data_IF_171485955376
#
_entry.id   IF_171485955376
#
_cell.length_a   1.000
_cell.length_b   1.000
_cell.length_c   1.000
_cell.angle_alpha   90.00
_cell.angle_beta   90.00
_cell.angle_gamma   90.00
#
_symmetry.space_group_name_H-M   'P 1'
#
loop_
_entity.id
_entity.type
_entity.pdbx_description
1 polymer ?
#
# COMPACT_ATOMS: atom_id res chain seq x y z
N UNK A 1 0.98 -17.96 61.73
CA UNK A 1 2.36 -17.95 60.34
C UNK A 1 3.22 -18.51 60.90
N UNK A 2 3.27 -19.86 60.09
CA UNK A 2 4.65 -20.34 60.24
C UNK A 2 5.69 -19.88 59.64
N UNK A 3 7.21 -19.90 60.13
CA UNK A 3 8.66 -19.45 59.75
C UNK A 3 8.38 -19.44 58.14
N UNK A 4 7.89 -20.37 57.41
CA UNK A 4 8.12 -21.32 56.64
C UNK A 4 7.10 -20.58 55.03
N UNK A 5 5.92 -19.92 55.84
CA UNK A 5 5.21 -18.83 55.59
C UNK A 5 5.80 -17.32 54.64
N UNK A 6 6.64 -16.94 56.18
CA UNK A 6 7.39 -15.37 56.22
C UNK A 6 8.14 -15.95 55.38
N UNK A 7 9.00 -16.82 54.99
CA UNK A 7 10.30 -17.26 53.92
C UNK A 7 9.93 -16.74 52.56
N UNK A 8 8.60 -17.94 52.17
CA UNK A 8 8.15 -17.99 51.32
C UNK A 8 7.73 -16.24 50.56
N UNK A 9 7.11 -15.38 51.85
CA UNK A 9 6.39 -14.05 51.05
C UNK A 9 8.09 -13.46 51.07
N UNK A 10 8.98 -13.35 51.93
CA UNK A 10 10.19 -12.83 51.27
C UNK A 10 10.76 -12.97 50.19
N UNK A 11 10.90 -14.25 50.16
CA UNK A 11 11.72 -14.60 48.72
C UNK A 11 10.81 -14.17 47.15
N UNK A 12 9.56 -14.13 47.43
CA UNK A 12 8.60 -14.05 46.46
C UNK A 12 9.21 -11.91 46.20
N UNK A 13 8.99 -11.48 47.14
CA UNK A 13 9.21 -9.43 47.30
C UNK A 13 10.68 -9.26 47.38
N UNK A 14 11.62 -10.45 47.07
CA UNK A 14 13.37 -10.16 46.53
C UNK A 14 12.95 -10.42 45.15
N UNK A 15 12.41 -11.43 44.79
CA UNK A 15 12.12 -11.82 43.25
C UNK A 15 11.83 -11.10 42.46
N UNK A 16 10.53 -10.56 42.71
CA UNK A 16 9.75 -9.23 42.07
C UNK A 16 10.64 -8.12 41.87
N UNK A 17 11.51 -7.45 43.54
CA UNK A 17 11.93 -6.70 43.61
C UNK A 17 13.14 -6.64 42.63
N UNK A 18 14.25 -7.37 42.57
CA UNK A 18 15.11 -7.74 41.57
C UNK A 18 14.72 -7.83 40.13
N UNK A 19 13.64 -8.70 39.91
CA UNK A 19 13.44 -8.28 38.52
C UNK A 19 12.81 -6.93 38.02
N UNK A 20 12.21 -6.05 39.49
CA UNK A 20 11.77 -4.62 38.40
C UNK A 20 12.81 -4.06 38.62
N UNK A 21 14.17 -4.07 39.44
CA UNK A 21 15.38 -3.52 39.20
C UNK A 21 16.36 -3.78 37.79
N UNK A 22 16.18 -4.70 37.76
CA UNK A 22 16.41 -5.21 36.16
C UNK A 22 15.95 -5.11 35.17
N UNK A 23 14.91 -5.05 35.06
CA UNK A 23 13.88 -4.22 34.50
C UNK A 23 14.01 -2.50 34.34
N UNK A 24 14.35 -1.95 35.40
CA UNK A 24 14.78 -0.29 35.02
C UNK A 24 15.72 -0.17 34.72
N UNK A 25 17.08 -0.69 35.09
CA UNK A 25 18.27 -0.82 34.31
C UNK A 25 18.30 -0.95 32.66
N UNK A 26 17.53 -2.07 32.09
CA UNK A 26 17.13 -2.61 31.14
C UNK A 26 16.89 -1.80 30.49
N UNK A 27 15.39 -0.81 30.91
CA UNK A 27 14.73 0.10 30.26
C UNK A 27 15.65 1.62 29.82
N UNK A 28 16.23 1.82 31.51
CA UNK A 28 16.97 3.06 31.79
C UNK A 28 18.24 3.41 30.61
N UNK A 29 18.75 2.07 30.14
CA UNK A 29 20.36 1.76 29.69
C UNK A 29 19.67 1.43 28.05
N UNK A 30 18.22 1.23 27.74
CA UNK A 30 17.74 1.76 26.05
C UNK A 30 17.58 2.84 25.99
N UNK A 31 16.75 3.80 27.18
CA UNK A 31 16.37 5.35 26.95
C UNK A 31 17.59 6.20 26.76
N UNK A 32 19.15 5.46 27.34
CA UNK A 32 20.15 6.38 27.25
C UNK A 32 20.98 6.52 25.51
N UNK A 33 20.19 5.14 25.06
CA UNK A 33 20.72 5.26 23.46
C UNK A 33 19.62 5.68 22.94
N UNK A 34 18.45 6.29 22.88
CA UNK A 34 17.65 6.51 21.82
C UNK A 34 18.56 7.81 21.42
N UNK A 35 18.73 7.95 20.00
CA UNK A 35 19.37 8.95 19.39
C UNK A 35 19.06 10.34 19.30
N UNK A 36 19.36 11.37 19.81
CA UNK A 36 18.49 12.84 19.39
C UNK A 36 18.13 12.97 18.02
N UNK A 37 16.64 12.50 17.53
CA UNK A 37 16.19 12.70 16.67
C UNK A 37 16.28 14.24 15.82
N UNK A 38 16.60 14.67 14.89
CA UNK A 38 16.72 15.78 14.28
C UNK A 38 15.30 15.38 13.66
N UNK A 39 14.23 16.19 13.95
CA UNK A 39 13.48 15.98 13.12
C UNK A 39 13.52 16.83 12.42
N UNK A 40 13.22 16.97 10.89
CA UNK A 40 12.94 17.57 9.72
C UNK A 40 11.90 18.40 10.23
N UNK A 41 11.71 19.70 10.53
CA UNK A 41 10.64 20.74 10.32
C UNK A 41 9.49 19.74 9.59
N UNK A 42 8.20 19.66 10.07
CA UNK A 42 7.11 19.51 9.41
C UNK A 42 6.76 20.33 8.55
N UNK A 43 6.95 20.35 6.57
CA UNK A 43 7.00 21.35 5.88
C UNK A 43 5.46 21.74 5.69
N UNK A 44 4.79 21.25 6.77
CA UNK A 44 2.97 21.37 6.47
C UNK A 44 2.87 22.05 7.90
N UNK A 45 3.67 22.30 8.87
CA UNK A 45 3.13 22.91 10.00
C UNK A 45 3.96 24.29 10.26
N UNK A 46 2.91 25.40 9.90
CA UNK A 46 3.22 27.03 10.01
C UNK A 46 3.50 27.62 9.03
N UNK A 47 2.97 27.53 8.28
CA UNK A 47 2.42 28.79 6.82
C UNK A 47 1.10 29.08 6.75
N UNK A 48 0.27 30.36 7.42
CA UNK A 48 -0.74 30.38 6.78
C UNK A 48 -0.64 30.81 5.44
N UNK A 49 -1.93 30.41 4.62
CA UNK A 49 -2.18 29.96 3.22
C UNK A 49 -2.16 31.71 2.55
N UNK A 50 -1.46 32.46 2.99
CA UNK A 50 -1.86 34.05 2.13
C UNK A 50 -0.56 34.42 1.38
N UNK A 51 0.94 33.30 1.58
CA UNK A 51 2.45 33.93 0.95
C UNK A 51 2.52 32.51 0.21
N UNK A 52 1.81 32.00 -0.50
CA UNK A 52 2.43 31.11 -1.73
C UNK A 52 3.29 31.51 -3.14
N UNK A 53 3.81 32.36 -3.60
CA UNK A 53 4.40 33.20 -4.19
C UNK A 53 5.00 31.48 -4.72
N UNK A 54 4.14 30.85 -5.91
CA UNK A 54 4.50 30.29 -6.83
C UNK A 54 6.16 30.37 -7.34
N UNK A 55 7.16 30.51 -6.67
CA UNK A 55 8.34 29.92 -7.87
C UNK A 55 8.31 28.57 -8.41
N UNK A 56 8.37 28.91 -9.55
CA UNK A 56 8.43 27.46 -10.80
C UNK A 56 9.73 27.01 -10.68
N UNK A 57 9.63 26.28 -9.80
CA UNK A 57 11.17 25.09 -9.93
C UNK A 57 10.45 23.95 -10.39
N UNK A 58 11.50 23.40 -11.36
CA UNK A 58 10.98 21.97 -12.15
C UNK A 58 10.65 21.12 -11.03
N UNK A 59 9.59 20.23 -10.63
CA UNK A 59 9.78 19.63 -9.62
C UNK A 59 9.95 17.95 -10.33
N UNK A 60 10.57 17.03 -10.15
CA UNK A 60 10.67 15.59 -10.11
C UNK A 60 9.17 14.78 -10.12
N UNK A 61 9.07 14.11 -11.00
CA UNK A 61 7.89 13.34 -10.82
C UNK A 61 7.75 12.66 -9.47
N UNK A 62 6.29 13.46 -8.90
CA UNK A 62 5.72 12.69 -7.96
C UNK A 62 4.11 12.06 -8.31
N UNK A 63 4.63 10.98 -8.43
CA UNK A 63 3.64 9.96 -8.31
C UNK A 63 2.53 10.49 -8.03
N UNK A 64 0.96 11.08 -9.01
CA UNK A 64 -0.37 11.36 -8.24
C UNK A 64 -1.34 10.15 -8.98
N UNK A 65 -1.90 10.11 -7.70
CA UNK A 65 -3.38 9.20 -8.06
C UNK A 65 -4.29 10.30 -7.56
N UNK A 66 -4.74 10.74 -9.15
CA UNK A 66 -5.75 11.80 -8.88
C UNK A 66 -7.60 11.35 -8.32
N UNK A 67 -8.04 11.43 -7.87
CA UNK A 67 -9.35 11.22 -7.71
C UNK A 67 -9.87 11.86 -9.32
N UNK A 68 -10.86 10.69 -9.69
CA UNK A 68 -11.62 11.30 -11.10
C UNK A 68 -12.13 12.35 -10.59
N UNK A 69 -12.95 13.41 -11.78
CA UNK A 69 -13.52 14.33 -11.89
C UNK A 69 -14.97 14.00 -11.12
N UNK A 70 -15.34 15.44 -10.17
CA UNK A 70 -16.55 15.29 -9.55
C UNK A 70 -17.86 14.88 -10.71
N UNK A 71 -18.58 13.94 -10.24
CA UNK A 71 -19.70 14.13 -10.71
C UNK A 71 -20.26 15.42 -10.62
N UNK A 72 -21.51 15.91 -11.73
CA UNK A 72 -21.98 17.00 -11.63
C UNK A 72 -23.49 16.29 -11.04
N UNK A 73 -23.65 17.24 -10.06
CA UNK A 73 -25.09 17.12 -9.21
C UNK A 73 -25.96 17.05 -10.31
N UNK A 74 -26.75 16.15 -10.37
CA UNK A 74 -28.04 15.96 -10.59
C UNK A 74 -29.01 16.36 -9.57
N UNK A 75 -30.15 16.83 -10.13
CA UNK A 75 -31.51 17.54 -9.64
C UNK A 75 -32.15 16.29 -8.34
N UNK A 76 -32.96 17.37 -7.06
CA UNK A 76 -33.17 16.46 -6.30
C UNK A 76 -34.66 15.72 -6.43
N UNK A 77 -34.96 14.60 -6.23
CA UNK A 77 -36.10 13.64 -6.31
C UNK A 77 -36.65 13.28 -4.81
N UNK A 78 -37.82 14.28 -4.41
CA UNK A 78 -38.20 13.43 -3.57
C UNK A 78 -38.56 12.24 -3.18
N UNK A 79 -38.82 11.19 -1.92
CA UNK A 79 -39.82 10.86 -1.36
C UNK A 79 -39.68 10.17 0.11
N UNK A 80 -39.94 10.53 1.14
CA UNK A 80 -39.73 10.42 2.11
C UNK A 80 -40.80 9.00 2.37
N UNK A 81 -40.52 7.94 3.24
CA UNK A 81 -41.52 7.25 4.18
C UNK A 81 -40.68 6.42 5.25
N UNK A 82 -40.34 6.91 6.55
CA UNK A 82 -40.58 6.13 7.73
C UNK A 82 -41.67 5.89 8.15
N UNK A 83 -41.59 5.52 9.53
CA UNK A 83 -41.56 3.87 9.75
C UNK A 83 -42.20 2.93 10.63
N UNK A 84 -42.26 1.29 10.75
CA UNK A 84 -42.80 0.95 11.43
C UNK A 84 -41.82 -0.28 12.15
N UNK A 85 -42.47 -0.18 13.30
CA UNK A 85 -42.00 -1.52 14.60
C UNK A 85 -42.48 -2.38 14.25
N UNK A 86 -42.20 -4.00 14.30
CA UNK A 86 -43.25 -5.06 14.90
C UNK A 86 -42.26 -6.08 15.09
N UNK A 87 -42.38 -6.49 16.42
CA UNK A 87 -42.34 -7.75 17.26
C UNK A 87 -42.04 -9.10 16.44
N UNK A 88 -41.08 -9.70 17.54
CA UNK A 88 -40.30 -11.37 17.34
C UNK A 88 -41.57 -12.08 17.84
N UNK A 89 -42.11 -13.00 17.09
CA UNK A 89 -42.04 -14.01 17.48
C UNK A 89 -41.64 -15.32 17.06
N UNK A 90 -41.34 -16.43 18.10
CA UNK A 90 -40.26 -17.31 18.12
C UNK A 90 -40.88 -18.88 18.11
N UNK A 91 -41.70 -19.34 16.87
CA UNK A 91 -42.37 -20.66 17.18
C UNK A 91 -41.15 -21.87 16.16
N UNK A 92 -40.77 -22.55 16.71
CA UNK A 92 -40.69 -23.99 16.81
C UNK A 92 -40.42 -24.31 15.07
N UNK A 93 -39.61 -24.73 14.86
CA UNK A 93 -39.18 -25.65 13.55
C UNK A 93 -38.61 -26.71 13.85
N UNK A 94 -39.63 -27.82 13.71
CA UNK A 94 -38.84 -28.85 13.57
C UNK A 94 -39.50 -29.50 12.50
N UNK A 95 -39.09 -29.69 11.61
CA UNK A 95 -39.11 -30.71 9.89
C UNK A 95 -38.22 -30.83 9.63
N UNK A 96 -37.82 -31.92 9.19
CA UNK A 96 -37.11 -32.96 8.47
C UNK A 96 -36.49 -32.30 7.23
N UNK A 97 -34.71 -32.16 6.72
CA UNK A 97 -34.73 -31.67 5.40
C UNK A 97 -35.25 -32.46 3.93
N UNK A 98 -36.29 -32.08 3.63
CA UNK A 98 -36.15 -32.40 2.14
C UNK A 98 -35.26 -32.35 1.42
N UNK A 99 -34.81 -33.40 0.34
CA UNK A 99 -34.41 -33.42 -0.48
C UNK A 99 -34.13 -32.43 -1.70
N UNK A 100 -33.26 -31.17 -1.93
CA UNK A 100 -33.51 -30.44 -3.08
C UNK A 100 -32.87 -31.23 -4.37
N UNK A 101 -34.15 -31.34 -5.63
CA UNK A 101 -33.93 -31.75 -7.06
C UNK A 101 -32.22 -30.84 -7.36
N UNK A 102 -31.41 -32.23 -7.76
CA UNK A 102 -30.08 -32.01 -8.29
C UNK A 102 -29.97 -31.17 -9.13
N UNK A 103 -31.43 -31.29 -10.24
CA UNK A 103 -31.60 -30.20 -11.50
C UNK A 103 -31.08 -28.69 -11.28
N UNK A 104 -31.57 -27.84 -9.92
CA UNK A 104 -31.12 -26.68 -9.47
C UNK A 104 -29.43 -26.32 -9.38
N UNK A 105 -28.59 -27.22 -9.44
CA UNK A 105 -27.27 -26.97 -9.30
C UNK A 105 -26.60 -26.32 -10.35
N UNK A 106 -26.86 -27.96 -11.28
CA UNK A 106 -26.40 -27.73 -12.52
C UNK A 106 -26.59 -26.29 -13.20
N UNK A 107 -28.04 -25.67 -13.43
CA UNK A 107 -28.42 -24.40 -13.89
C UNK A 107 -27.81 -23.70 -13.41
N UNK A 108 -27.36 -23.37 -11.74
CA UNK A 108 -26.81 -22.58 -11.23
C UNK A 108 -25.57 -22.26 -11.39
N UNK A 109 -24.72 -23.46 -11.64
CA UNK A 109 -23.08 -23.55 -12.24
C UNK A 109 -23.07 -23.46 -13.26
N UNK A 110 -23.96 -23.86 -14.34
CA UNK A 110 -23.77 -23.06 -15.35
C UNK A 110 -23.82 -21.40 -15.82
N UNK A 111 -25.26 -21.02 -15.12
CA UNK A 111 -24.95 -19.79 -15.18
C UNK A 111 -24.47 -19.01 -14.11
N UNK A 112 -23.46 -19.60 -13.02
CA UNK A 112 -22.51 -18.83 -12.64
C UNK A 112 -21.00 -19.10 -13.82
N UNK A 113 -20.77 -20.05 -14.59
CA UNK A 113 -19.63 -20.47 -15.66
C UNK A 113 -20.29 -18.98 -16.45
N UNK A 114 -20.99 -19.18 -17.01
CA UNK A 114 -21.86 -18.43 -18.02
C UNK A 114 -21.50 -16.68 -17.70
N UNK A 115 -21.74 -16.29 -16.69
CA UNK A 115 -21.41 -15.29 -15.99
C UNK A 115 -20.19 -14.90 -15.89
N UNK A 116 -19.53 -16.16 -15.59
CA UNK A 116 -17.39 -15.32 -15.45
C UNK A 116 -16.82 -15.70 -16.95
N UNK A 117 -17.20 -16.11 -17.75
CA UNK A 117 -16.66 -16.20 -18.93
C UNK A 117 -16.92 -14.70 -20.06
N UNK A 118 -17.68 -14.06 -20.04
CA UNK A 118 -17.85 -12.61 -20.52
C UNK A 118 -15.94 -11.79 -20.40
N UNK A 119 -15.21 -12.22 -21.11
CA UNK A 119 -14.16 -11.95 -21.15
C UNK A 119 -14.46 -10.53 -22.08
N UNK A 120 -13.80 -9.54 -20.64
CA UNK A 120 -14.11 -7.98 -20.99
C UNK A 120 -13.25 -7.88 -22.41
N UNK A 121 -14.29 -7.28 -23.51
CA UNK A 121 -13.81 -6.67 -24.62
C UNK A 121 -12.60 -5.75 -24.35
N UNK A 122 -10.92 -5.80 -24.96
CA UNK A 122 -10.24 -4.57 -24.62
C UNK A 122 -10.96 -3.53 -25.82
N UNK A 123 -10.27 -2.61 -24.76
CA UNK A 123 -10.03 -1.49 -25.30
C UNK A 123 -9.73 -1.15 -26.79
N UNK A 124 -10.18 -0.44 -28.02
CA UNK A 124 -9.65 -0.62 -29.40
C UNK A 124 -8.14 0.43 -29.06
N UNK A 125 -7.03 0.19 -29.75
CA UNK A 125 -6.12 0.78 -29.60
C UNK A 125 -5.90 2.07 -30.43
N UNK A 126 -5.50 2.86 -29.74
CA UNK A 126 -5.63 4.36 -30.12
C UNK A 126 -4.78 4.36 -31.43
N UNK A 127 -4.91 5.26 -32.43
CA UNK A 127 -4.57 5.21 -33.58
C UNK A 127 -2.70 5.72 -33.55
N UNK A 128 -1.98 5.00 -34.52
CA UNK A 128 -0.94 4.40 -34.16
C UNK A 128 -0.29 3.85 -33.09
N UNK A 129 -1.25 2.66 -32.59
CA UNK A 129 -0.59 1.95 -31.51
C UNK A 129 -1.05 0.53 -32.05
N UNK A 130 -0.16 -0.71 -31.72
CA UNK A 130 -0.35 -1.73 -32.16
C UNK A 130 -0.76 -2.34 -30.71
N UNK A 131 -1.59 -3.45 -30.73
CA UNK A 131 -1.90 -3.95 -29.63
C UNK A 131 -1.87 -5.46 -29.43
N UNK A 132 -1.43 -6.50 -28.13
CA UNK A 132 -1.45 -7.82 -28.15
C UNK A 132 -1.95 -8.12 -27.05
N UNK A 133 -2.36 -9.00 -27.19
CA UNK A 133 -3.38 -10.09 -26.04
C UNK A 133 -2.45 -10.90 -25.05
N UNK A 134 -1.97 -10.90 -24.09
CA UNK A 134 -1.38 -11.97 -23.14
C UNK A 134 -1.97 -12.82 -22.06
N UNK A 135 -1.40 -13.33 -21.33
CA UNK A 135 -2.37 -14.18 -20.31
C UNK A 135 -3.00 -12.85 -19.13
N UNK A 136 -2.00 -11.97 -18.73
CA UNK A 136 -2.37 -10.90 -17.68
C UNK A 136 -2.39 -10.15 -18.29
N UNK A 137 -2.45 -9.72 -19.20
CA UNK A 137 -2.39 -7.77 -19.92
C UNK A 137 -2.91 -8.08 -21.19
N UNK A 138 -2.98 -6.55 -21.70
CA UNK A 138 -3.28 -6.33 -22.60
C UNK A 138 -2.60 -5.07 -23.10
N UNK A 139 -1.26 -5.11 -23.56
CA UNK A 139 -0.08 -4.34 -24.11
C UNK A 139 -0.53 -3.79 -25.77
N UNK A 140 -0.14 -2.08 -25.15
CA UNK A 140 -0.79 -1.15 -26.26
C UNK A 140 0.89 -0.80 -26.97
N UNK A 141 1.38 -0.56 -28.48
CA UNK A 141 2.96 -0.02 -28.20
C UNK A 141 2.81 1.05 -29.05
N UNK A 142 3.03 2.12 -29.11
CA UNK A 142 3.15 3.17 -30.48
C UNK A 142 3.99 2.74 -31.26
N UNK A 143 4.30 2.81 -32.57
CA UNK A 143 4.71 2.97 -33.72
C UNK A 143 5.55 1.80 -33.79
N UNK A 144 5.45 0.73 -33.31
CA UNK A 144 5.82 -0.58 -33.37
C UNK A 144 5.11 -1.92 -33.01
N UNK A 145 5.44 -2.84 -33.45
CA UNK A 145 4.58 -4.17 -32.98
C UNK A 145 5.20 -4.86 -31.88
N UNK A 146 4.51 -5.27 -30.68
CA UNK A 146 4.68 -5.41 -29.45
C UNK A 146 5.65 -6.59 -29.83
N UNK A 147 6.77 -6.31 -28.92
CA UNK A 147 8.06 -7.71 -29.33
C UNK A 147 7.62 -8.73 -27.99
N UNK A 148 7.90 -10.10 -28.60
CA UNK A 148 8.09 -11.47 -27.97
C UNK A 148 8.39 -10.85 -26.25
N UNK A 149 9.67 -10.20 -26.65
CA UNK A 149 10.48 -9.93 -25.38
C UNK A 149 9.84 -8.87 -24.41
N UNK A 150 9.16 -8.04 -25.29
CA UNK A 150 8.37 -7.18 -24.33
C UNK A 150 7.40 -8.03 -23.66
N UNK A 151 6.53 -9.10 -23.95
CA UNK A 151 5.44 -9.57 -23.38
C UNK A 151 6.29 -10.71 -22.62
N UNK A 152 7.35 -11.01 -22.30
CA UNK A 152 7.87 -11.98 -21.61
C UNK A 152 8.22 -11.00 -20.57
N UNK A 153 8.69 -9.82 -21.01
CA UNK A 153 9.38 -9.33 -19.57
C UNK A 153 8.33 -8.66 -18.74
N UNK A 154 6.93 -8.38 -19.63
CA UNK A 154 6.09 -7.78 -19.10
C UNK A 154 5.45 -8.91 -17.67
N UNK A 155 5.23 -10.30 -18.37
CA UNK A 155 4.89 -11.29 -17.65
C UNK A 155 5.56 -11.89 -17.00
N UNK A 156 6.88 -11.72 -16.48
CA UNK A 156 8.27 -12.28 -16.14
C UNK A 156 8.03 -11.08 -14.69
N UNK A 157 7.26 -9.58 -14.95
CA UNK A 157 7.73 -8.61 -14.05
C UNK A 157 5.97 -8.95 -13.28
N UNK A 158 5.15 -9.21 -13.65
CA UNK A 158 3.73 -9.57 -13.14
C UNK A 158 4.31 -11.12 -12.06
N UNK A 159 4.96 -11.86 -12.65
CA UNK A 159 4.89 -13.35 -11.38
C UNK A 159 6.00 -12.56 -10.63
N UNK A 160 7.25 -12.09 -10.70
CA UNK A 160 7.51 -11.42 -9.70
C UNK A 160 7.01 -11.02 -8.63
N UNK A 161 6.09 -9.34 -9.18
CA UNK A 161 4.93 -8.99 -8.13
C UNK A 161 4.09 -9.92 -7.34
N UNK A 162 3.57 -10.96 -7.96
CA UNK A 162 2.41 -11.39 -7.34
C UNK A 162 3.13 -12.65 -6.07
N UNK A 163 4.73 -12.33 -6.34
CA UNK A 163 4.88 -13.34 -4.73
C UNK A 163 4.84 -12.47 -3.53
N UNK A 164 4.59 -11.34 -3.95
CA UNK A 164 4.39 -10.37 -2.43
C UNK A 164 2.68 -9.91 -2.17
N UNK A 165 2.04 -10.12 -3.53
CA UNK A 165 0.63 -9.03 -4.02
C UNK A 165 -0.01 -10.25 -4.77
N UNK A 166 -0.03 -11.42 -4.20
CA UNK A 166 -1.41 -12.31 -5.43
C UNK A 166 -2.60 -12.12 -4.30
N UNK A 167 -1.75 -12.24 -2.73
CA UNK A 167 -3.62 -12.08 -1.84
C UNK A 167 -3.88 -10.36 -1.85
N UNK A 168 -3.60 -9.55 -1.97
CA UNK A 168 -4.12 -8.29 -2.50
C UNK A 168 -5.21 -8.39 -3.72
N UNK A 169 -4.71 -9.16 -4.52
CA UNK A 169 -5.27 -9.28 -5.79
C UNK A 169 -5.49 -10.42 -6.70
N UNK A 170 -6.48 -11.11 -5.92
CA UNK A 170 -6.92 -12.36 -6.18
C UNK A 170 -7.76 -12.13 -7.97
N UNK A 171 -8.20 -11.36 -8.42
CA UNK A 171 -9.11 -10.72 -9.55
C UNK A 171 -8.13 -10.63 -10.42
N UNK A 172 -6.85 -10.59 -10.69
CA UNK A 172 -5.94 -10.87 -11.39
C UNK A 172 -5.98 -12.32 -12.58
N UNK A 173 -6.59 -13.41 -12.18
CA UNK A 173 -6.69 -14.50 -12.48
C UNK A 173 -7.79 -14.50 -13.81
N UNK A 174 -9.12 -13.33 -13.40
CA UNK A 174 -9.82 -13.37 -14.54
C UNK A 174 -9.83 -12.09 -14.91
N UNK A 175 -9.01 -10.94 -14.91
CA UNK A 175 -8.92 -9.83 -15.41
C UNK A 175 -7.74 -9.51 -16.10
N UNK A 176 -7.75 -8.50 -16.89
CA UNK A 176 -6.43 -7.96 -17.41
C UNK A 176 -6.06 -6.33 -17.63
N UNK A 177 -4.49 -6.65 -16.78
CA UNK A 177 -4.46 -4.88 -16.69
C UNK A 177 -3.79 -4.34 -18.25
N UNK A 178 -4.19 -3.20 -18.42
CA UNK A 178 -3.94 -2.47 -19.99
C UNK A 178 -2.92 -1.61 -20.13
N UNK A 179 -1.65 -1.84 -20.67
CA UNK A 179 -0.44 -1.13 -20.47
C UNK A 179 0.21 -0.65 -22.08
N UNK A 180 -0.20 0.68 -22.12
CA UNK A 180 0.50 1.63 -22.31
C UNK A 180 1.62 2.37 -22.95
N UNK A 181 2.66 1.65 -23.78
CA UNK A 181 3.61 2.27 -23.76
C UNK A 181 4.22 3.34 -25.28
N UNK A 182 4.03 4.47 -24.79
CA UNK A 182 4.40 5.55 -25.55
C UNK A 182 5.65 6.07 -26.12
N UNK A 183 5.98 6.17 -27.35
CA UNK A 183 7.53 6.87 -27.51
C UNK A 183 7.87 8.02 -27.74
N UNK A 184 6.59 8.71 -27.93
CA UNK A 184 6.86 10.06 -27.96
C UNK A 184 5.57 10.60 -26.79
N UNK A 185 6.48 11.75 -26.15
CA UNK A 185 6.64 12.92 -24.99
C UNK A 185 4.59 13.11 -25.45
N UNK A 186 4.70 13.79 -26.53
CA UNK A 186 3.32 14.33 -26.77
C UNK A 186 2.53 13.65 -26.91
N UNK A 187 2.66 11.89 -27.04
CA UNK A 187 1.30 11.25 -27.22
C UNK A 187 1.24 11.27 -25.59
N UNK A 188 2.33 11.05 -25.08
CA UNK A 188 2.44 10.74 -23.40
C UNK A 188 1.37 11.73 -22.80
N UNK A 189 1.70 12.74 -23.03
CA UNK A 189 1.16 14.25 -22.66
C UNK A 189 -0.50 14.13 -22.66
N UNK A 190 -1.05 13.80 -24.10
CA UNK A 190 -1.82 13.71 -24.42
C UNK A 190 -3.03 13.17 -24.09
N UNK A 191 -2.13 11.72 -23.68
CA UNK A 191 -3.25 10.79 -23.46
C UNK A 191 -3.19 10.57 -21.86
N UNK A 192 -2.48 11.35 -20.90
CA UNK A 192 -2.37 11.48 -19.44
C UNK A 192 -2.64 12.70 -19.04
N UNK A 193 -2.26 13.75 -19.78
CA UNK A 193 -2.79 14.90 -19.18
C UNK A 193 -1.53 15.57 -18.15
N UNK A 194 -0.39 14.63 -18.28
CA UNK A 194 0.63 14.53 -17.40
C UNK A 194 2.09 14.98 -18.44
N UNK A 195 2.88 15.62 -17.66
CA UNK A 195 4.13 15.74 -18.23
C UNK A 195 5.23 15.03 -18.46
N UNK A 196 5.88 15.09 -19.67
CA UNK A 196 6.37 13.73 -20.08
C UNK A 196 7.43 13.03 -18.82
N UNK A 197 8.34 14.26 -17.93
CA UNK A 197 8.87 13.50 -16.76
C UNK A 197 7.99 12.65 -15.55
N UNK A 198 7.16 13.00 -15.98
CA UNK A 198 6.27 11.84 -14.95
C UNK A 198 6.72 10.36 -15.25
N UNK A 199 7.18 9.93 -16.31
CA UNK A 199 7.37 8.44 -16.81
C UNK A 199 6.27 7.39 -17.03
N UNK A 200 5.58 7.58 -15.98
CA UNK A 200 3.95 6.66 -15.64
C UNK A 200 3.19 7.24 -15.21
N UNK A 201 2.17 6.98 -15.36
CA UNK A 201 0.51 6.61 -13.86
C UNK A 201 -0.34 5.44 -14.25
N UNK A 202 -0.69 5.10 -13.80
CA UNK A 202 -2.09 4.39 -13.43
C UNK A 202 -3.44 4.83 -13.18
N UNK A 203 -4.50 4.43 -13.70
CA UNK A 203 -5.77 4.37 -13.43
C UNK A 203 -6.23 3.37 -12.70
N UNK A 204 -6.78 2.86 -11.68
CA UNK A 204 -6.98 1.69 -10.68
C UNK A 204 -8.31 1.05 -11.70
N UNK A 205 -9.36 2.34 -11.24
CA UNK A 205 -10.72 2.05 -11.62
C UNK A 205 -11.03 1.39 -12.85
N UNK A 206 -9.80 1.54 -13.94
CA UNK A 206 -9.78 1.32 -15.11
C UNK A 206 -8.81 0.13 -15.87
N UNK A 207 -8.20 -0.02 -14.61
CA UNK A 207 -7.13 -1.08 -14.78
C UNK A 207 -5.74 -0.66 -15.77
N UNK A 208 -5.74 0.60 -16.30
CA UNK A 208 -4.75 1.39 -17.43
C UNK A 208 -3.49 1.59 -16.43
N UNK A 209 -2.50 1.61 -17.30
CA UNK A 209 -1.07 2.34 -17.33
C UNK A 209 -0.35 2.97 -18.03
N UNK A 210 0.13 4.15 -18.41
CA UNK A 210 0.62 4.53 -19.10
C UNK A 210 2.06 4.98 -18.95
N UNK A 211 2.72 4.23 -19.82
CA UNK A 211 4.38 4.27 -19.18
C UNK A 211 5.11 5.22 -21.10
N UNK A 212 5.62 6.24 -20.98
CA UNK A 212 6.73 7.21 -21.35
C UNK A 212 8.26 6.06 -21.64
N UNK A 213 8.26 5.53 -23.02
CA UNK A 213 9.42 4.62 -22.65
C UNK A 213 10.60 4.98 -22.42
N UNK A 214 11.23 4.62 -21.64
CA UNK A 214 12.83 4.88 -20.92
C UNK A 214 13.38 4.39 -20.74
N UNK A 215 15.11 3.92 -20.28
CA UNK A 215 15.67 2.61 -19.39
C UNK A 215 14.79 2.58 -17.96
N UNK A 216 14.20 3.65 -17.66
CA UNK A 216 13.53 3.44 -16.04
C UNK A 216 12.09 3.03 -16.37
N UNK A 217 11.76 2.43 -17.26
CA UNK A 217 10.07 2.16 -17.98
C UNK A 217 9.73 0.87 -17.00
N UNK A 218 10.13 -0.21 -17.47
CA UNK A 218 10.37 -1.38 -16.71
C UNK A 218 10.07 -1.20 -14.46
N UNK A 219 11.05 -0.05 -14.45
CA UNK A 219 10.86 0.11 -12.79
C UNK A 219 9.67 0.97 -12.94
N UNK A 220 9.14 1.70 -13.29
CA UNK A 220 7.95 2.65 -13.11
C UNK A 220 6.66 1.87 -13.24
N UNK A 221 6.83 0.72 -14.60
CA UNK A 221 5.75 -0.29 -14.94
C UNK A 221 5.25 -0.86 -13.50
N UNK A 222 6.31 -1.24 -12.54
CA UNK A 222 6.64 -2.42 -11.63
C UNK A 222 6.04 -1.51 -10.07
N UNK A 223 6.33 0.06 -10.19
CA UNK A 223 5.54 1.10 -9.21
C UNK A 223 3.77 0.93 -9.42
N UNK A 224 3.43 1.82 -10.97
CA UNK A 224 2.00 1.23 -11.29
C UNK A 224 1.25 -0.01 -11.30
N UNK A 225 1.73 -1.03 -11.73
CA UNK A 225 1.54 -2.30 -11.37
C UNK A 225 1.32 -2.45 -9.59
N UNK A 226 1.89 -2.25 -8.85
CA UNK A 226 1.87 -2.45 -7.48
C UNK A 226 0.40 -1.25 -6.95
N UNK A 227 0.52 -0.19 -7.81
CA UNK A 227 -0.58 0.50 -7.39
C UNK A 227 -1.94 -0.07 -7.61
N UNK A 228 -2.13 -0.90 -8.57
CA UNK A 228 -3.19 -1.61 -9.41
C UNK A 228 -3.34 -2.52 -8.46
N UNK A 229 -2.25 -3.23 -8.37
CA UNK A 229 -2.92 -4.24 -7.40
C UNK A 229 -2.76 -4.62 -5.99
N UNK A 230 -2.69 -3.87 -5.15
CA UNK A 230 -2.64 -3.45 -3.66
C UNK A 230 -3.50 -2.60 -3.21
N UNK A 231 -3.77 -1.39 -3.99
CA UNK A 231 -5.09 -0.14 -3.53
C UNK A 231 -5.69 -0.49 -4.39
N UNK A 232 -6.20 -1.72 -5.25
CA UNK A 232 -7.83 -2.77 -4.98
C UNK A 232 -8.03 -3.37 -4.08
N UNK A 233 -7.53 -4.14 -3.65
CA UNK A 233 -7.51 -4.35 -2.26
C UNK A 233 -8.32 -3.16 -1.53
N UNK A 234 -8.41 -1.93 -1.18
CA UNK A 234 -9.42 -1.52 -0.37
C UNK A 234 -10.45 -1.03 -1.32
N UNK A 235 -11.17 -0.24 -0.28
CA UNK A 235 -12.45 0.37 -0.94
C UNK A 235 -12.60 2.12 -1.54
N UNK A 236 -12.85 2.20 -1.99
CA UNK A 236 -13.61 3.90 -2.89
C UNK A 236 -13.84 4.77 -1.24
N UNK A 237 -14.51 4.25 -0.33
CA UNK A 237 -14.56 5.06 0.99
C UNK A 237 -13.67 4.34 1.48
N UNK A 238 -13.11 3.78 1.60
CA UNK A 238 -11.08 3.22 2.67
C UNK A 238 -10.28 3.49 1.65
N UNK A 239 -10.09 4.17 1.46
CA UNK A 239 -8.47 3.96 -0.10
C UNK A 239 -7.45 3.33 0.69
N UNK A 240 -6.60 3.00 0.62
CA UNK A 240 -5.42 3.01 0.96
C UNK A 240 -4.37 3.83 1.66
N UNK A 241 -3.69 4.34 2.80
CA UNK A 241 -3.59 5.34 3.50
C UNK A 241 -1.73 5.44 2.32
N UNK A 242 -1.85 7.00 2.00
CA UNK A 242 -1.00 7.29 1.38
C UNK A 242 0.81 6.87 1.18
N UNK A 243 1.12 6.52 2.76
CA UNK A 243 2.37 6.25 2.84
C UNK A 243 2.48 4.63 2.90
N UNK A 244 1.55 3.94 2.78
CA UNK A 244 1.24 2.89 2.59
C UNK A 244 1.24 2.29 1.47
N UNK A 245 0.58 3.02 0.51
CA UNK A 245 0.55 2.64 -0.79
C UNK A 245 1.54 3.05 -1.44
N UNK A 246 2.07 4.00 -1.74
CA UNK A 246 3.56 4.51 -1.90
C UNK A 246 4.69 3.89 -1.44
N UNK A 247 4.61 3.37 -0.20
CA UNK A 247 5.46 2.50 0.36
C UNK A 247 5.47 0.84 -0.35
N UNK A 248 5.04 -0.15 -0.48
CA UNK A 248 4.54 -0.56 -1.13
C UNK A 248 5.04 -1.19 -2.89
N UNK A 249 4.19 0.44 -3.17
CA UNK A 249 4.98 0.61 -4.42
C UNK A 249 6.11 1.10 -4.93
N UNK A 250 7.11 1.62 -3.59
CA UNK A 250 8.66 1.80 -3.95
C UNK A 250 9.00 0.46 -3.36
N UNK A 251 8.56 -0.17 -2.88
CA UNK A 251 9.18 -1.79 -2.11
C UNK A 251 9.08 -2.57 -3.49
N UNK A 252 7.84 -2.97 -4.20
CA UNK A 252 7.84 -3.46 -4.81
C UNK A 252 8.72 -3.17 -6.62
N UNK A 253 8.84 -1.55 -6.70
CA UNK A 253 9.66 -1.30 -7.84
C UNK A 253 11.34 -1.45 -7.08
N UNK A 254 11.99 -1.51 -5.85
CA UNK A 254 13.04 -2.34 -5.70
C UNK A 254 13.00 -3.39 -5.40
N UNK A 255 12.51 -4.80 -4.58
CA UNK A 255 12.72 -5.84 -4.27
C UNK A 255 12.44 -6.58 -5.84
N UNK A 256 11.42 -6.09 -6.51
CA UNK A 256 10.54 -7.54 -7.69
C UNK A 256 10.70 -6.71 -8.71
N UNK A 257 11.22 -5.25 -9.49
CA UNK A 257 11.00 -4.82 -10.41
C UNK A 257 12.59 -4.78 -11.23
N UNK A 258 13.14 -4.17 -11.97
CA UNK A 258 14.25 -4.04 -12.81
C UNK A 258 14.97 -2.97 -12.49
N UNK A 259 14.47 -2.12 -11.78
CA UNK A 259 15.43 -1.03 -11.04
C UNK A 259 15.02 -0.65 -10.00
N UNK A 260 15.94 -0.07 -9.22
CA UNK A 260 15.47 0.74 -7.79
C UNK A 260 15.74 2.49 -8.35
N UNK A 261 14.94 3.03 -7.57
CA UNK A 261 14.63 4.48 -7.60
C UNK A 261 16.22 5.14 -7.61
N UNK A 262 16.53 5.94 -8.37
CA UNK A 262 18.02 6.68 -8.09
C UNK A 262 18.46 7.77 -6.99
N UNK A 263 17.70 7.92 -6.43
CA UNK A 263 17.08 8.96 -5.00
C UNK A 263 17.45 8.04 -3.55
N UNK A 264 16.85 6.46 -3.74
CA UNK A 264 16.10 6.22 -2.85
C UNK A 264 17.56 5.91 -1.95
N UNK A 265 18.71 5.52 -2.44
CA UNK A 265 19.57 4.93 -1.31
C UNK A 265 20.39 5.99 -0.35
N UNK A 266 20.78 7.09 -1.62
CA UNK A 266 20.85 8.47 -0.61
C UNK A 266 20.17 8.45 0.59
N UNK A 267 18.58 9.14 0.15
CA UNK A 267 17.69 9.23 1.25
C UNK A 267 17.38 7.87 2.33
N UNK A 268 17.69 6.59 2.09
CA UNK A 268 17.83 5.57 3.45
C UNK A 268 19.40 5.99 4.13
N UNK A 269 20.21 6.26 3.62
CA UNK A 269 21.31 6.86 4.01
C UNK A 269 21.18 8.16 5.01
N UNK A 270 20.64 9.10 4.62
CA UNK A 270 19.77 9.76 5.82
C UNK A 270 18.69 9.67 6.78
N UNK A 271 18.14 8.73 6.75
CA UNK A 271 16.66 7.83 7.63
C UNK A 271 18.16 7.79 8.12
N UNK A 272 18.91 6.54 8.09
CA UNK A 272 20.01 5.88 9.19
C UNK A 272 20.51 6.96 9.59
N UNK A 273 20.90 8.20 9.87
CA UNK A 273 21.56 9.12 10.21
C UNK A 273 20.37 9.90 11.36
N UNK A 274 19.07 8.92 11.28
CA UNK A 274 18.24 9.67 12.27
C UNK A 274 17.48 10.91 11.64
N UNK A 275 17.54 10.99 10.15
CA UNK A 275 16.49 12.32 9.67
C UNK A 275 15.06 11.18 9.57
N UNK A 276 14.20 12.46 8.95
CA UNK A 276 12.76 12.30 8.75
C UNK A 276 11.57 12.45 9.54
N UNK A 277 10.32 12.23 9.32
CA UNK A 277 9.64 12.32 10.08
C UNK A 277 9.19 11.38 11.03
N UNK A 278 8.49 11.97 11.86
CA UNK A 278 8.20 11.35 13.06
C UNK A 278 6.86 10.29 12.27
N UNK A 279 6.39 9.41 12.99
CA UNK A 279 6.01 8.71 12.25
C UNK A 279 4.32 8.57 12.37
N UNK A 280 3.79 9.14 13.95
CA UNK A 280 2.99 9.95 13.90
C UNK A 280 2.60 11.11 12.91
N UNK A 281 3.22 11.60 12.55
CA UNK A 281 2.89 12.73 11.44
C UNK A 281 3.02 11.95 10.22
N UNK A 282 3.93 11.42 9.76
CA UNK A 282 4.24 10.28 8.25
C UNK A 282 2.85 10.02 8.23
N UNK A 283 2.07 9.04 8.79
CA UNK A 283 1.06 8.26 8.97
C UNK A 283 -0.36 9.21 8.26
N UNK A 284 -0.52 10.35 8.49
CA UNK A 284 -1.20 11.45 8.78
C UNK A 284 -1.10 12.24 7.70
N UNK A 285 -0.23 12.06 6.57
CA UNK A 285 0.16 12.96 4.92
C UNK A 285 -1.04 11.96 4.09
N UNK A 286 -2.20 13.01 3.91
CA UNK A 286 -2.74 12.70 2.49
C UNK A 286 -2.48 13.29 1.37
N UNK A 287 -1.46 14.17 1.41
CA UNK A 287 -0.72 14.73 -0.05
C UNK A 287 0.38 15.16 -0.08
N UNK A 288 1.27 15.15 -0.72
CA UNK A 288 2.58 15.90 -1.32
C UNK A 288 2.50 17.67 -1.74
N UNK A 289 1.18 18.25 -2.08
CA UNK A 289 1.07 19.04 -2.79
C UNK A 289 2.10 20.41 -2.10
N UNK A 290 2.77 21.42 -2.55
CA UNK A 290 3.66 22.04 -2.14
C UNK A 290 4.91 21.55 -1.34
N UNK A 291 5.26 20.52 -1.45
CA UNK A 291 6.22 20.13 -0.50
C UNK A 291 7.56 19.87 -1.74
N UNK A 292 9.22 20.67 -1.25
CA UNK A 292 10.06 20.45 -2.48
C UNK A 292 10.44 18.91 -2.86
N UNK A 293 11.20 18.90 -3.52
CA UNK A 293 11.43 17.42 -3.89
C UNK A 293 12.17 16.73 -3.12
N UNK A 294 12.92 17.12 -2.19
CA UNK A 294 14.35 17.01 -1.63
C UNK A 294 13.36 16.07 -0.52
N UNK A 295 12.21 16.91 0.47
CA UNK A 295 11.08 16.46 1.66
C UNK A 295 10.31 15.07 1.02
N UNK A 296 9.59 15.50 -0.71
CA UNK A 296 9.22 14.41 -1.12
C UNK A 296 9.87 12.92 -1.21
N UNK A 297 10.80 13.25 -1.81
CA UNK A 297 11.99 12.20 -1.99
C UNK A 297 12.16 11.12 -0.25
N UNK A 298 12.40 12.21 0.45
CA UNK A 298 12.76 11.34 2.09
C UNK A 298 11.42 10.70 3.12
N UNK A 299 10.12 11.30 2.32
CA UNK A 299 9.23 10.77 2.81
C UNK A 299 8.99 9.40 1.95
N UNK A 300 9.36 9.02 0.53
CA UNK A 300 8.79 8.19 -0.16
C UNK A 300 9.76 6.64 0.49
N UNK A 301 11.24 7.09 0.81
CA UNK A 301 11.97 6.64 1.10
C UNK A 301 11.90 6.09 2.65
N UNK A 302 11.80 7.05 3.64
CA UNK A 302 10.70 6.10 4.92
C UNK A 302 9.50 5.67 4.61
N UNK A 303 8.61 5.54 3.78
CA UNK A 303 7.28 5.13 3.47
C UNK A 303 7.84 3.44 2.89
N UNK A 304 8.60 3.46 2.02
CA UNK A 304 9.64 1.91 1.64
C UNK A 304 9.81 1.35 2.82
N UNK A 305 10.79 2.33 3.14
CA UNK A 305 11.78 1.51 4.24
C UNK A 305 11.00 1.04 5.82
N UNK A 306 9.86 1.27 6.12
CA UNK A 306 8.70 1.11 6.80
C UNK A 306 7.95 -0.31 6.44
N UNK A 307 7.22 0.03 5.15
CA UNK A 307 6.88 -1.31 4.58
C UNK A 307 8.13 -2.61 4.49
N UNK A 308 9.04 -2.28 4.09
CA UNK A 308 10.29 -3.41 4.04
C UNK A 308 10.33 -4.37 5.34
N UNK A 309 10.48 -3.22 6.69
CA UNK A 309 10.62 -3.38 7.88
C UNK A 309 9.15 -4.41 8.25
N UNK A 310 7.75 -3.63 8.18
CA UNK A 310 6.76 -4.37 8.35
C UNK A 310 6.48 -5.65 7.91
N UNK A 311 7.18 -5.57 6.29
CA UNK A 311 6.71 -7.09 5.59
C UNK A 311 7.92 -8.02 6.11
N UNK A 312 9.20 -8.14 6.83
CA UNK A 312 10.65 -8.69 6.91
C UNK A 312 10.44 -9.19 8.39
N UNK A 313 9.52 -8.21 9.41
CA UNK A 313 9.81 -8.48 10.77
C UNK A 313 8.66 -9.43 11.56
N UNK A 314 7.41 -10.19 10.85
CA UNK A 314 7.08 -11.31 10.68
C UNK A 314 6.57 -11.68 9.40
N UNK A 315 7.33 -13.34 9.10
CA UNK A 315 7.11 -14.09 7.80
C UNK A 315 5.17 -14.25 7.95
N UNK A 316 4.88 -14.49 7.35
CA UNK A 316 3.63 -14.85 6.70
C UNK A 316 2.63 -13.80 6.54
N UNK A 317 1.21 -14.52 6.97
CA UNK A 317 0.48 -13.37 7.20
C UNK A 317 0.20 -11.95 7.54
N UNK A 318 1.59 -11.37 8.65
CA UNK A 318 0.96 -10.68 9.40
C UNK A 318 1.24 -8.92 8.69
N UNK A 319 1.50 -8.85 7.48
CA UNK A 319 1.49 -7.68 6.54
C UNK A 319 -0.35 -8.01 5.94
N UNK A 320 -0.52 -8.94 5.65
CA UNK A 320 -1.78 -9.28 5.22
C UNK A 320 -3.41 -8.57 6.26
N UNK A 321 -2.70 -9.22 7.18
CA UNK A 321 -3.83 -8.77 8.59
C UNK A 321 -3.46 -7.49 8.76
N UNK A 322 -2.94 -6.70 9.02
CA UNK A 322 -2.40 -5.40 8.72
C UNK A 322 -3.13 -4.40 8.10
N UNK A 323 -2.92 -5.14 6.52
CA UNK A 323 -3.37 -4.27 5.79
C UNK A 323 -5.15 -4.46 5.78
N UNK A 324 -5.42 -5.63 6.07
CA UNK A 324 -6.81 -6.15 5.89
C UNK A 324 -7.56 -5.42 7.38
N UNK A 325 -6.78 -4.87 8.07
CA UNK A 325 -7.74 -3.97 9.43
C UNK A 325 -7.80 -2.82 8.98
N UNK A 326 -6.71 -2.06 8.69
CA UNK A 326 -7.13 -0.48 8.11
C UNK A 326 -8.30 -0.81 7.03
N UNK A 327 -8.27 -1.72 5.90
CA UNK A 327 -9.54 -1.98 5.10
C UNK A 327 -10.71 -1.87 6.02
N UNK A 328 -10.77 -2.61 7.01
CA UNK A 328 -11.66 -2.88 7.85
C UNK A 328 -12.33 -1.59 8.78
N UNK A 329 -11.25 -0.46 8.67
CA UNK A 329 -11.59 1.06 9.20
C UNK A 329 -10.84 1.04 10.58
N UNK A 330 -10.25 -0.09 10.97
CA UNK A 330 -9.21 0.09 11.90
C UNK A 330 -7.74 1.37 12.10
N UNK A 331 -7.78 2.30 13.07
CA UNK A 331 -6.61 2.74 13.12
C UNK A 331 -5.47 2.20 13.09
N UNK A 332 -4.33 2.78 13.28
CA UNK A 332 -2.98 1.94 12.37
C UNK A 332 -2.03 1.44 13.79
N UNK A 333 -2.20 2.16 15.12
CA UNK A 333 -1.93 1.38 15.70
C UNK A 333 -2.82 -0.02 16.08
N UNK A 334 -4.11 0.17 16.27
CA UNK A 334 -4.51 -0.82 16.45
C UNK A 334 -4.58 -2.15 15.40
N UNK A 335 -4.27 -1.90 13.82
CA UNK A 335 -3.96 -3.24 12.75
C UNK A 335 -2.74 -3.25 13.41
N UNK A 336 -1.71 -2.60 13.78
CA UNK A 336 -0.75 -3.18 13.96
C UNK A 336 -0.63 -4.19 15.36
N UNK A 337 -0.97 -3.86 16.26
CA UNK A 337 -1.17 -4.32 17.44
C UNK A 337 -2.07 -6.22 17.09
N UNK A 338 -3.27 -5.94 16.33
CA UNK A 338 -3.91 -6.92 15.68
C UNK A 338 -2.90 -8.10 14.64
N UNK A 339 -1.86 -7.58 14.03
CA UNK A 339 -1.79 -8.51 12.85
C UNK A 339 0.19 -8.68 13.56
N UNK A 340 0.71 -7.89 14.45
CA UNK A 340 1.87 -8.20 14.94
C UNK A 340 2.81 -8.12 16.42
N UNK A 341 0.97 -7.91 17.23
CA UNK A 341 1.08 -8.35 18.55
C UNK A 341 2.13 -6.99 19.37
N UNK A 342 1.95 -7.30 20.87
CA UNK A 342 2.92 -6.35 21.35
C UNK A 342 4.59 -6.42 21.00
N UNK A 343 4.80 -5.42 21.13
CA UNK A 343 4.98 -4.10 21.64
C UNK A 343 3.92 -3.27 20.72
N UNK A 344 3.47 -3.30 19.34
CA UNK A 344 3.19 -2.56 18.77
C UNK A 344 2.16 -1.89 18.57
N UNK A 345 1.54 -2.27 19.75
CA UNK A 345 0.17 -1.46 20.24
C UNK A 345 0.09 0.45 20.57
N UNK A 346 1.47 0.88 20.02
CA UNK A 346 1.81 2.12 19.66
C UNK A 346 2.58 2.53 18.72
N UNK A 347 2.29 3.69 17.66
CA UNK A 347 3.28 4.05 16.99
C UNK A 347 4.70 4.42 17.20
N UNK A 348 4.75 4.99 18.63
CA UNK A 348 6.21 4.96 19.21
C UNK A 348 7.19 3.77 19.16
N UNK A 349 6.37 2.69 19.46
CA UNK A 349 7.03 1.37 19.58
C UNK A 349 7.50 0.87 18.56
N UNK A 350 6.81 0.78 17.51
CA UNK A 350 7.01 0.65 15.78
C UNK A 350 8.41 1.53 15.14
N UNK A 351 8.33 2.88 15.57
CA UNK A 351 8.93 3.79 15.25
C UNK A 351 10.18 3.57 15.82
N UNK A 352 10.72 3.31 16.87
CA UNK A 352 11.82 3.06 17.77
C UNK A 352 12.53 1.37 17.43
N UNK A 353 11.49 0.49 16.80
CA UNK A 353 12.29 -0.55 16.45
C UNK A 353 12.35 -0.54 14.42
N UNK A 354 11.55 0.17 14.42
CA UNK A 354 12.31 0.64 12.75
C UNK A 354 13.58 1.51 13.19
N UNK A 355 13.46 2.10 13.50
CA UNK A 355 14.98 3.29 13.49
C UNK A 355 15.80 2.37 14.07
N UNK A 356 16.28 1.17 14.89
CA UNK A 356 16.71 0.78 15.41
C UNK A 356 17.31 -0.67 14.37
N UNK A 357 16.34 -1.18 13.59
CA UNK A 357 16.31 -1.82 12.87
C UNK A 357 17.62 -0.90 11.16
N UNK A 358 16.90 0.41 11.01
CA UNK A 358 17.47 1.12 10.06
C UNK A 358 19.32 1.21 10.08
N UNK A 359 19.78 1.42 11.68
CA UNK A 359 20.77 1.13 12.09
C UNK A 359 21.73 -0.20 11.83
N UNK A 360 20.67 -1.52 12.12
CA UNK A 360 21.43 -3.03 12.62
C UNK A 360 21.27 -3.78 11.21
N UNK A 361 20.31 -3.13 10.70
CA UNK A 361 19.70 -4.40 9.64
C UNK A 361 19.46 -5.77 10.26
N UNK A 362 19.09 -5.92 11.53
CA UNK A 362 19.24 -6.67 12.17
C UNK A 362 17.39 -7.93 11.07
N UNK A 363 16.33 -6.87 10.99
CA UNK A 363 15.30 -7.42 10.36
C UNK A 363 15.10 -7.75 8.95
N UNK A 364 15.10 -5.99 8.61
CA UNK A 364 15.12 -6.06 6.98
C UNK A 364 16.08 -6.12 6.00
N UNK A 365 17.05 -6.50 6.95
CA UNK A 365 18.54 -7.02 5.89
C UNK A 365 19.51 -5.03 5.88
N UNK A 366 20.64 -5.10 5.79
CA UNK A 366 21.14 -4.05 5.31
C UNK A 366 20.74 -3.56 4.24
N UNK A 367 20.70 -1.99 4.33
CA UNK A 367 19.69 -0.90 2.99
C UNK A 367 21.32 -1.13 2.64
N UNK A 368 21.40 -1.25 1.04
CA UNK A 368 22.80 -0.65 0.13
C UNK A 368 22.28 0.03 -0.26
#
# INVERSE_FOLDING_TARGET
>A
MDILGKLRVFFWVLVIGLWGLFMYQYISDDMAMVPKIRIAKNPFSGRPAAERIIRKTQTPAAYYIQPGPPAQPGQPGSHLVSPLAGGLDIKEINSAPERMPEHSLEEKTAAAQSAAAREEAPPEAPPGFTMEKTRHFVIYEEGAEVSKKLIENVETLHGNIMLDLVAFSPWTRDKKVFVYFTNKQDTYQRMTGRPAWSGGTSSLSERKIYLFKSEEAFGILAHELAHIYFDSFFTADRPSPLWLSEGVATYVQSERGYSTPKWLSQNLALLGKGEGFKLSDLVLIENMKGADEETVRLWYAQSYSIVRFLTKMKAGEAFYIFCNRLKDGLPVHQALFQAYGMPYNKLSSLEYAWRYDLKTGKISGTLH
#
